data_IF_322234890666
#
_entry.id   IF_322234890666
#
_cell.length_a   1.000
_cell.length_b   1.000
_cell.length_c   1.000
_cell.angle_alpha   90.00
_cell.angle_beta   90.00
_cell.angle_gamma   90.00
#
_symmetry.space_group_name_H-M   'P 1'
#
loop_
_entity.id
_entity.type
_entity.pdbx_description
1 polymer ?
#
# COMPACT_ATOMS: atom_id res chain seq x y z
N UNK A 1 -27.30 17.48 8.64
CA UNK A 1 -26.29 16.16 8.47
C UNK A 1 -25.41 16.53 9.66
N UNK A 2 -25.76 15.62 11.43
CA UNK A 2 -25.45 15.97 12.43
C UNK A 2 -24.05 15.95 12.03
N UNK A 3 -23.38 16.39 12.44
CA UNK A 3 -21.36 17.03 12.27
C UNK A 3 -20.79 15.89 13.20
N UNK A 4 -21.40 15.44 14.50
CA UNK A 4 -21.49 14.42 15.31
C UNK A 4 -20.77 13.05 14.51
N UNK A 5 -21.74 12.36 13.89
CA UNK A 5 -21.82 11.43 13.03
C UNK A 5 -20.89 11.52 11.93
N UNK A 6 -20.59 12.03 11.07
CA UNK A 6 -19.42 12.91 10.50
C UNK A 6 -18.10 12.99 11.18
N UNK A 7 -17.87 13.20 12.28
CA UNK A 7 -16.80 13.47 12.83
C UNK A 7 -16.15 11.87 13.19
N UNK A 8 -17.42 11.23 14.05
CA UNK A 8 -16.95 9.81 14.62
C UNK A 8 -16.41 8.61 13.28
N UNK A 9 -16.76 9.13 12.34
CA UNK A 9 -16.81 8.01 11.04
C UNK A 9 -15.37 8.60 9.95
N UNK A 10 -14.74 9.81 10.44
CA UNK A 10 -13.92 10.51 10.19
C UNK A 10 -12.37 9.91 10.95
N UNK A 11 -13.10 9.76 12.56
CA UNK A 11 -12.15 8.87 13.22
C UNK A 11 -11.70 7.51 13.32
N UNK A 12 -12.66 6.81 12.84
CA UNK A 12 -12.69 5.50 12.31
C UNK A 12 -12.24 5.32 10.95
N UNK A 13 -12.35 5.74 9.54
CA UNK A 13 -11.33 6.13 9.09
C UNK A 13 -9.43 6.90 9.15
N UNK A 14 -9.58 7.26 10.51
CA UNK A 14 -8.02 8.17 10.47
C UNK A 14 -7.89 6.08 11.47
N UNK A 15 -8.00 5.96 12.10
CA UNK A 15 -8.01 4.60 12.93
C UNK A 15 -7.68 3.37 11.33
N UNK A 16 -8.63 2.94 10.65
CA UNK A 16 -8.55 2.17 9.77
C UNK A 16 -7.65 2.57 9.23
N UNK A 17 -7.15 3.60 8.33
CA UNK A 17 -5.94 3.68 7.52
C UNK A 17 -4.06 3.62 8.70
N UNK A 18 -4.30 4.13 9.61
CA UNK A 18 -3.29 3.56 10.48
C UNK A 18 -3.23 2.33 10.83
N UNK A 19 -4.21 1.43 11.12
CA UNK A 19 -4.17 0.16 11.26
C UNK A 19 -3.46 -0.66 10.40
N UNK A 20 -4.10 -0.32 8.71
CA UNK A 20 -3.94 -0.48 7.38
C UNK A 20 -2.54 -0.60 7.07
N UNK A 21 -1.64 0.81 7.65
CA UNK A 21 -0.22 0.96 6.94
C UNK A 21 0.15 0.23 7.86
N UNK A 22 0.22 0.13 9.33
CA UNK A 22 1.33 -0.28 10.23
C UNK A 22 0.91 -2.23 10.01
N UNK A 23 -0.07 -2.36 9.45
CA UNK A 23 0.05 -4.22 9.28
C UNK A 23 0.74 -4.14 7.79
N UNK A 24 0.28 -3.34 7.05
CA UNK A 24 1.14 -3.27 5.95
C UNK A 24 2.64 -3.25 5.91
N UNK A 25 3.38 -2.80 7.03
CA UNK A 25 4.66 -2.43 7.54
C UNK A 25 4.81 -3.55 8.13
N UNK A 26 4.38 -4.25 9.04
CA UNK A 26 4.77 -5.15 9.41
C UNK A 26 4.65 -6.65 8.84
N UNK A 27 3.94 -6.41 7.69
CA UNK A 27 3.82 -7.67 6.89
C UNK A 27 5.54 -7.44 5.78
N UNK A 28 6.12 -6.66 5.38
CA UNK A 28 7.01 -5.89 4.82
C UNK A 28 8.40 -6.28 5.80
N UNK A 29 8.05 -6.29 6.90
CA UNK A 29 9.35 -7.06 7.59
C UNK A 29 9.87 -8.55 8.33
N UNK A 30 8.64 -8.90 8.18
CA UNK A 30 8.17 -10.50 7.73
C UNK A 30 8.85 -10.96 6.57
N UNK A 31 8.91 -10.48 5.47
CA UNK A 31 8.96 -11.10 4.18
C UNK A 31 10.56 -10.64 4.21
N UNK A 32 11.14 -9.40 4.90
CA UNK A 32 12.53 -9.53 5.03
C UNK A 32 13.41 -10.65 5.88
N UNK A 33 12.39 -11.33 6.95
CA UNK A 33 13.38 -12.08 7.69
C UNK A 33 13.38 -13.61 7.20
N UNK A 34 11.87 -13.69 5.92
CA UNK A 34 11.55 -14.45 5.02
C UNK A 34 12.37 -15.10 4.25
N UNK A 35 13.20 -13.79 3.56
CA UNK A 35 14.13 -13.64 2.97
C UNK A 35 15.56 -14.18 3.48
N UNK A 36 15.67 -13.85 5.03
CA UNK A 36 17.02 -14.48 5.44
C UNK A 36 17.13 -15.54 6.05
N UNK A 37 15.76 -16.15 5.84
CA UNK A 37 15.68 -17.59 6.14
C UNK A 37 15.92 -18.45 5.18
N UNK A 38 15.70 -18.06 3.82
CA UNK A 38 15.95 -18.77 3.12
C UNK A 38 17.58 -19.06 2.19
N UNK A 39 17.91 -17.76 2.50
CA UNK A 39 19.43 -17.70 3.01
C UNK A 39 19.67 -18.70 3.85
N UNK A 40 19.18 -19.28 5.03
CA UNK A 40 20.40 -20.00 5.84
C UNK A 40 19.66 -21.41 5.44
N UNK A 41 18.50 -21.57 5.18
CA UNK A 41 18.15 -23.09 4.38
C UNK A 41 18.86 -23.27 3.36
N UNK A 42 19.11 -22.63 2.43
CA UNK A 42 20.02 -23.09 1.28
C UNK A 42 21.61 -23.12 1.96
N UNK A 43 22.18 -22.88 3.05
CA UNK A 43 23.46 -22.90 3.42
C UNK A 43 23.45 -24.31 4.00
N UNK A 44 22.25 -24.73 4.90
CA UNK A 44 21.95 -26.04 5.29
C UNK A 44 21.95 -26.91 4.32
N UNK A 45 21.03 -26.32 3.22
CA UNK A 45 20.85 -27.74 2.26
C UNK A 45 22.00 -28.32 1.75
N UNK A 46 23.31 -27.68 1.96
CA UNK A 46 24.51 -28.52 2.17
C UNK A 46 24.93 -29.15 0.62
N UNK A 47 24.11 -28.76 -0.24
CA UNK A 47 24.37 -29.87 -1.61
C UNK A 47 23.13 -30.86 -2.03
N UNK A 48 22.22 -31.03 -1.29
CA UNK A 48 21.54 -31.97 -1.20
C UNK A 48 20.00 -31.26 -2.03
N UNK A 49 19.95 -32.32 -3.27
CA UNK A 49 19.36 -31.95 -4.70
C UNK A 49 18.04 -31.69 -4.15
N UNK A 50 17.54 -32.80 -3.24
CA UNK A 50 15.68 -32.21 -2.72
C UNK A 50 16.18 -31.01 -1.87
N UNK A 51 16.43 -30.38 -1.22
CA UNK A 51 16.41 -29.63 -0.05
C UNK A 51 17.05 -28.29 -0.26
N UNK A 52 17.50 -28.36 -1.69
CA UNK A 52 17.89 -27.23 -2.64
C UNK A 52 16.46 -27.03 -3.12
N UNK A 53 15.84 -27.93 -3.98
CA UNK A 53 14.79 -28.02 -4.70
C UNK A 53 13.79 -27.67 -3.71
N UNK A 54 13.49 -27.40 -2.38
CA UNK A 54 12.55 -27.25 -1.24
C UNK A 54 12.82 -25.87 -1.43
N UNK A 55 13.73 -25.16 -0.82
CA UNK A 55 14.67 -23.79 -0.95
C UNK A 55 14.17 -23.41 -1.97
N UNK A 56 14.46 -23.36 -3.29
CA UNK A 56 14.10 -23.02 -4.86
C UNK A 56 12.49 -22.41 -4.53
N UNK A 57 11.57 -23.28 -4.35
CA UNK A 57 10.46 -22.87 -4.15
C UNK A 57 9.67 -22.20 -3.16
N UNK A 58 10.40 -22.40 -1.97
CA UNK A 58 10.31 -20.99 -1.14
C UNK A 58 11.10 -19.91 -0.86
N UNK A 59 12.07 -19.99 -1.80
CA UNK A 59 12.61 -18.32 -2.55
C UNK A 59 11.61 -17.81 -3.40
N UNK A 60 11.15 -18.55 -4.41
CA UNK A 60 10.15 -18.01 -5.09
C UNK A 60 9.01 -17.74 -4.81
N UNK A 61 8.49 -17.80 -3.78
CA UNK A 61 7.23 -17.37 -3.32
C UNK A 61 7.42 -16.18 -2.15
N UNK A 62 8.85 -15.72 -1.87
CA UNK A 62 9.35 -14.93 -0.98
C UNK A 62 9.09 -13.96 -2.04
N UNK A 63 10.70 -13.94 -3.00
CA UNK A 63 10.76 -13.20 -3.80
C UNK A 63 9.63 -12.14 -4.98
N UNK A 64 8.53 -13.32 -4.85
CA UNK A 64 7.09 -12.85 -5.30
C UNK A 64 6.60 -12.06 -4.73
N UNK A 65 6.80 -11.71 -3.56
CA UNK A 65 5.41 -10.91 -2.16
C UNK A 65 6.67 -9.81 -2.05
N UNK A 66 8.27 -9.63 -1.60
CA UNK A 66 9.20 -8.64 -2.25
C UNK A 66 8.44 -7.67 -3.04
N UNK A 67 8.60 -8.73 -4.50
CA UNK A 67 8.24 -7.45 -5.79
C UNK A 67 7.16 -7.16 -5.21
N UNK A 68 6.08 -7.50 -4.96
CA UNK A 68 5.00 -6.84 -4.89
C UNK A 68 4.63 -5.79 -3.77
N UNK A 69 5.61 -6.45 -2.97
CA UNK A 69 5.43 -5.36 -1.71
C UNK A 69 6.72 -3.99 -1.41
N UNK A 70 7.43 -4.21 -2.48
CA UNK A 70 8.11 -2.81 -2.57
C UNK A 70 7.86 -2.31 -3.71
N UNK A 71 7.21 -2.67 -4.92
CA UNK A 71 6.81 -1.71 -6.14
C UNK A 71 5.58 -1.64 -5.43
N UNK A 72 4.48 -2.83 -5.02
CA UNK A 72 2.86 -1.52 -4.94
C UNK A 72 3.13 -1.18 -3.28
N UNK A 73 3.11 -1.93 -2.60
CA UNK A 73 3.13 -1.75 -1.06
C UNK A 73 3.45 -0.03 -0.62
N UNK A 74 4.48 0.79 -1.12
CA UNK A 74 4.47 2.13 -0.49
C UNK A 74 3.37 2.98 -1.08
N UNK A 75 2.83 2.60 -2.83
CA UNK A 75 2.26 3.95 -3.25
C UNK A 75 0.94 3.74 -2.78
N UNK A 76 0.31 2.03 -2.31
CA UNK A 76 -1.00 2.17 -2.15
C UNK A 76 -1.26 2.50 -0.26
N UNK A 77 0.07 2.32 0.54
CA UNK A 77 -0.02 3.29 1.78
C UNK A 77 -0.03 4.43 1.42
N UNK A 78 0.37 5.66 0.59
CA UNK A 78 0.58 6.91 0.24
C UNK A 78 -0.94 7.23 -0.31
N UNK A 79 -1.06 6.72 -1.17
CA UNK A 79 -2.59 6.74 -1.77
C UNK A 79 -3.81 6.74 -0.68
N UNK A 80 -3.47 5.56 0.72
CA UNK A 80 -4.15 5.62 1.31
C UNK A 80 -4.42 7.03 2.68
N UNK A 81 -3.21 7.44 3.03
CA UNK A 81 -2.99 8.34 3.50
C UNK A 81 -3.03 9.58 3.11
N UNK A 82 -3.31 9.68 1.43
CA UNK A 82 -3.81 11.19 0.69
C UNK A 82 -5.37 10.64 1.10
N UNK A 83 -6.25 10.08 0.82
CA UNK A 83 -7.43 10.13 1.40
C UNK A 83 -7.57 10.27 2.07
N UNK A 84 -7.02 9.92 2.83
CA UNK A 84 -7.29 10.44 4.53
C UNK A 84 -7.10 11.98 4.94
N UNK A 85 -6.22 12.33 4.61
CA UNK A 85 -5.64 13.67 3.92
C UNK A 85 -6.88 14.53 3.53
N UNK A 86 -7.38 13.87 2.28
CA UNK A 86 -8.27 14.47 1.30
C UNK A 86 -10.04 14.82 2.40
N UNK A 87 -9.78 13.70 3.10
CA UNK A 87 -11.39 13.14 3.87
C UNK A 87 -11.23 14.57 5.22
N UNK A 88 -10.22 14.19 6.16
CA UNK A 88 -10.04 15.36 6.90
C UNK A 88 -10.10 17.05 6.55
N UNK A 89 -9.48 17.10 4.94
CA UNK A 89 -9.95 18.83 4.59
C UNK A 89 -11.42 18.77 4.18
N UNK A 90 -11.81 18.04 3.65
CA UNK A 90 -13.48 18.00 3.46
C UNK A 90 -14.22 18.37 4.37
N UNK A 91 -13.54 17.31 5.24
CA UNK A 91 -14.54 17.62 6.81
C UNK A 91 -14.19 18.91 7.51
N UNK A 92 -12.69 20.18 7.40
CA UNK A 92 -12.77 21.21 7.97
C UNK A 92 -13.15 22.02 6.89
N UNK A 93 -13.46 22.13 5.72
CA UNK A 93 -14.58 22.75 5.01
C UNK A 93 -16.04 23.00 5.31
N UNK A 94 -16.08 21.78 5.72
CA UNK A 94 -17.49 21.46 6.15
C UNK A 94 -18.33 22.23 7.77
N UNK A 95 -17.17 22.09 8.55
CA UNK A 95 -17.34 22.67 9.67
C UNK A 95 -16.84 23.94 9.87
N UNK A 96 -16.33 24.92 8.84
CA UNK A 96 -16.16 26.30 8.57
C UNK A 96 -16.83 26.81 7.85
N UNK A 97 -17.68 28.07 8.80
CA UNK A 97 -18.83 28.84 8.26
C UNK A 97 -18.31 29.83 7.77
N UNK A 98 -18.33 30.13 6.31
CA UNK A 98 -17.47 31.13 5.23
C UNK A 98 -18.93 32.36 5.73
N UNK A 99 -20.01 32.60 5.99
CA UNK A 99 -20.65 33.39 6.63
C UNK A 99 -20.06 34.23 7.66
N UNK A 100 -19.52 33.95 8.65
CA UNK A 100 -18.55 34.32 9.74
C UNK A 100 -17.53 35.50 9.57
N UNK A 101 -17.33 35.72 8.02
CA UNK A 101 -16.41 37.14 7.43
C UNK A 101 -15.41 36.44 6.73
N UNK A 102 -14.72 37.98 5.80
CA UNK A 102 -13.67 37.26 5.24
C UNK A 102 -12.58 36.18 5.62
N UNK A 103 -12.06 35.52 6.82
CA UNK A 103 -11.28 35.22 7.69
C UNK A 103 -11.95 33.77 7.53
N UNK A 104 -13.29 33.55 7.77
CA UNK A 104 -14.27 32.20 7.29
C UNK A 104 -14.62 31.63 5.97
N UNK A 105 -14.59 32.68 4.86
CA UNK A 105 -14.00 32.31 3.91
C UNK A 105 -12.85 32.05 3.66
N UNK A 106 -11.65 32.11 3.69
CA UNK A 106 -10.75 32.17 2.68
C UNK A 106 -10.29 30.81 3.93
N UNK A 107 -10.46 30.34 4.97
CA UNK A 107 -10.05 28.89 5.91
C UNK A 107 -11.21 28.17 4.74
N UNK A 108 -12.14 28.34 4.50
CA UNK A 108 -13.36 27.03 3.60
C UNK A 108 -12.80 26.97 2.32
N UNK A 109 -11.90 28.07 1.41
CA UNK A 109 -11.50 28.11 0.33
C UNK A 109 -10.06 27.26 0.64
N UNK A 110 -9.18 27.50 1.59
CA UNK A 110 -7.58 26.33 1.81
C UNK A 110 -7.97 25.14 2.15
N UNK A 111 -9.24 24.93 2.56
CA UNK A 111 -10.02 23.55 3.03
C UNK A 111 -10.20 22.88 1.96
N UNK A 112 -10.92 23.63 0.81
CA UNK A 112 -11.44 22.84 -0.83
C UNK A 112 -10.13 22.51 -1.05
N UNK A 113 -8.89 23.99 -1.08
CA UNK A 113 -7.71 23.15 -2.32
C UNK A 113 -7.05 22.03 -1.82
N UNK A 114 -6.96 22.29 -0.07
CA UNK A 114 -6.24 21.04 0.32
C UNK A 114 -6.88 19.53 -0.01
N UNK A 115 -7.97 19.83 -0.23
CA UNK A 115 -8.67 18.57 -0.29
C UNK A 115 -8.52 18.36 -0.99
N UNK A 116 -8.75 18.71 -2.74
CA UNK A 116 -9.24 18.84 -4.33
C UNK A 116 -7.21 17.90 -4.29
N UNK A 117 -6.14 19.04 -3.58
CA UNK A 117 -4.97 18.00 -3.72
C UNK A 117 -4.68 16.71 -3.36
N UNK A 118 -4.94 16.51 -2.55
CA UNK A 118 -4.51 15.26 -1.73
C UNK A 118 -6.24 14.32 -2.67
N UNK A 119 -7.20 14.40 -2.97
CA UNK A 119 -7.87 14.04 -3.90
C UNK A 119 -7.37 13.24 -5.14
N UNK A 120 -6.46 14.10 -5.53
CA UNK A 120 -5.72 14.47 -6.41
C UNK A 120 -4.94 13.12 -6.61
N UNK A 121 -3.93 13.21 -5.38
CA UNK A 121 -2.77 12.86 -5.14
C UNK A 121 -3.08 11.43 -5.11
N UNK A 122 -4.28 11.00 -4.64
CA UNK A 122 -4.73 9.78 -3.82
C UNK A 122 -5.06 8.76 -5.34
N UNK A 123 -5.73 9.68 -6.20
CA UNK A 123 -6.16 9.21 -7.52
C UNK A 123 -4.47 8.88 -8.48
N UNK A 124 -3.98 9.32 -8.36
CA UNK A 124 -2.29 9.38 -8.79
C UNK A 124 -1.87 7.93 -8.42
N UNK A 125 -1.66 8.28 -7.08
CA UNK A 125 -0.61 7.60 -6.43
C UNK A 125 -1.23 5.87 -6.59
N UNK A 126 -2.99 5.73 -6.11
CA UNK A 126 -3.93 4.97 -6.50
C UNK A 126 -3.40 4.14 -8.32
N UNK A 127 -3.69 5.11 -9.54
CA UNK A 127 -3.09 4.89 -10.61
C UNK A 127 -1.98 4.53 -10.52
N UNK A 128 -1.13 5.08 -10.38
CA UNK A 128 0.23 4.25 -10.44
C UNK A 128 0.30 3.04 -9.76
N UNK A 129 -0.49 2.72 -8.30
CA UNK A 129 0.13 1.36 -8.20
C UNK A 129 -0.70 0.37 -8.84
N UNK A 130 -2.53 0.41 -9.63
CA UNK A 130 -2.98 0.14 -10.56
C UNK A 130 -2.25 -1.25 -11.66
N UNK A 131 -1.90 0.43 -12.38
CA UNK A 131 -0.86 0.38 -13.37
C UNK A 131 0.54 -0.75 -12.98
N UNK A 132 1.02 -0.80 -12.03
CA UNK A 132 2.16 -1.52 -11.55
C UNK A 132 1.62 -2.96 -11.16
N UNK A 133 0.25 -3.08 -10.39
CA UNK A 133 -0.36 -4.00 -10.38
C UNK A 133 -0.58 -4.89 -11.55
N UNK A 134 -0.79 -4.60 -12.68
CA UNK A 134 -0.94 -5.00 -14.16
C UNK A 134 -0.37 -5.51 -14.95
N UNK A 135 0.60 -4.21 -14.98
CA UNK A 135 2.15 -4.74 -15.35
C UNK A 135 3.15 -5.03 -15.24
N UNK A 136 3.39 -5.12 -13.80
CA UNK A 136 4.18 -5.98 -12.98
C UNK A 136 4.09 -7.10 -13.72
N UNK A 137 4.79 -7.88 -14.63
CA UNK A 137 5.11 -9.70 -15.28
C UNK A 137 4.35 -10.26 -13.94
N UNK A 138 3.55 -10.80 -13.93
CA UNK A 138 3.43 -12.23 -13.67
C UNK A 138 4.35 -12.98 -14.04
N UNK A 139 6.08 -12.43 -14.02
CA UNK A 139 6.75 -13.79 -14.87
C UNK A 139 6.08 -14.87 -13.80
N UNK A 140 5.23 -15.56 -14.98
CA UNK A 140 4.95 -17.15 -14.98
C UNK A 140 5.92 -17.86 -14.81
N UNK A 141 6.85 -18.04 -13.69
CA UNK A 141 7.88 -19.14 -13.82
C UNK A 141 6.78 -20.36 -14.21
N UNK A 142 5.74 -20.89 -14.22
CA UNK A 142 5.04 -21.38 -15.64
C UNK A 142 5.29 -21.49 -16.82
N UNK A 143 6.30 -20.11 -17.35
CA UNK A 143 6.74 -20.62 -18.68
C UNK A 143 8.16 -20.89 -18.55
N UNK A 144 8.79 -20.29 -17.40
CA UNK A 144 10.16 -21.06 -17.26
C UNK A 144 10.44 -22.13 -16.58
N UNK A 145 9.60 -22.70 -15.88
CA UNK A 145 9.27 -24.01 -15.75
C UNK A 145 8.84 -25.32 -17.25
N UNK A 146 8.26 -24.63 -17.71
CA UNK A 146 7.51 -25.33 -18.87
C UNK A 146 8.86 -25.31 -20.16
N UNK A 147 9.93 -24.43 -20.19
CA UNK A 147 10.88 -24.46 -21.22
C UNK A 147 11.98 -25.34 -20.59
N UNK A 148 11.97 -25.57 -19.37
CA UNK A 148 12.79 -26.49 -18.73
C UNK A 148 12.38 -27.78 -18.65
N UNK A 149 10.77 -28.31 -18.81
CA UNK A 149 10.23 -29.56 -19.28
C UNK A 149 10.43 -30.12 -20.32
N UNK A 150 11.29 -29.21 -21.40
CA UNK A 150 11.43 -29.59 -22.78
C UNK A 150 12.34 -30.15 -23.60
N UNK A 151 13.28 -31.02 -22.68
CA UNK A 151 14.62 -31.84 -22.85
C UNK A 151 14.19 -32.94 -22.49
#
# INVERSE_FOLDING_TARGET
MDTGWAGLGLIAAAVAVVAYVHYRDKETARLGTGAELARELRSLAGGDPVRIAAVEEYETTIYQRLFYASAIGPRVRAAAWALLGAALAAFGALVTDPAKGAFGTVVTIAFIVVAAVFALATLVLAAIAAYQAATTPRVSFADSYAEGSSE
#
